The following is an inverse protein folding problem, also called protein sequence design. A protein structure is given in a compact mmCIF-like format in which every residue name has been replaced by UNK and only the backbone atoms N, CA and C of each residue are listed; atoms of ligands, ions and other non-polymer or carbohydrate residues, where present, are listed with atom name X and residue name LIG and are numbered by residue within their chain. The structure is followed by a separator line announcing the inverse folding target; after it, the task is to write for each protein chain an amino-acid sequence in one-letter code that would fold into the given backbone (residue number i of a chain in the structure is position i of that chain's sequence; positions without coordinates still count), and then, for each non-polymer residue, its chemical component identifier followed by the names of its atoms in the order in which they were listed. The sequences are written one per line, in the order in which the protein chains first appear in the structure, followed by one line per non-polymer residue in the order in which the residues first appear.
data_IF_689310993399
#
_entry.id   IF_689310993399
#
_cell.length_a   1.000
_cell.length_b   1.000
_cell.length_c   1.000
_cell.angle_alpha   90.00
_cell.angle_beta   90.00
_cell.angle_gamma   90.00
#
_symmetry.space_group_name_H-M   'P 1'
#
loop_
_entity.id
_entity.type
_entity.pdbx_description
1 polymer ?
#
# COMPACT_ATOMS: atom_id res chain seq x y z
N UNK A 1 1.01 -37.53 8.43
CA UNK A 1 1.95 -37.27 9.70
C UNK A 1 1.16 -35.60 10.02
N UNK A 2 0.37 -35.69 11.16
CA UNK A 2 -0.58 -34.87 11.11
C UNK A 2 -0.34 -33.26 11.82
N UNK A 3 0.33 -31.96 10.93
CA UNK A 3 -0.24 -30.76 11.65
C UNK A 3 -1.34 -30.18 11.25
N UNK A 4 -1.86 -30.94 12.33
CA UNK A 4 -3.40 -29.95 12.21
C UNK A 4 -4.06 -28.96 12.82
N UNK A 5 -3.99 -27.58 12.12
CA UNK A 5 -4.92 -26.70 12.79
C UNK A 5 -3.77 -25.40 12.89
N UNK A 6 -3.34 -25.85 14.26
CA UNK A 6 -2.62 -24.73 14.86
C UNK A 6 -1.35 -24.17 14.14
N UNK A 7 -0.36 -25.30 13.53
CA UNK A 7 0.38 -24.64 13.06
C UNK A 7 0.03 -23.74 11.22
N UNK A 8 -1.39 -24.30 11.22
CA UNK A 8 -1.67 -23.22 9.67
C UNK A 8 -2.02 -22.33 10.13
N UNK A 9 -2.93 -22.22 11.49
CA UNK A 9 -3.32 -20.76 11.82
C UNK A 9 -2.61 -19.76 12.05
N UNK A 10 -1.22 -20.66 13.03
CA UNK A 10 0.23 -19.33 12.94
C UNK A 10 0.44 -18.65 12.24
N UNK A 11 0.64 -20.06 10.70
CA UNK A 11 1.58 -19.33 9.94
C UNK A 11 0.31 -18.24 8.88
N UNK A 12 -1.03 -18.58 9.35
CA UNK A 12 -1.85 -17.11 8.36
C UNK A 12 -2.16 -15.97 8.80
N UNK A 13 -2.21 -16.07 10.36
CA UNK A 13 -2.02 -14.69 11.27
C UNK A 13 -0.73 -14.08 10.75
N UNK A 14 0.62 -14.67 11.33
CA UNK A 14 1.93 -14.39 10.98
C UNK A 14 2.25 -13.53 9.82
N UNK A 15 1.67 -14.37 8.71
CA UNK A 15 1.21 -13.60 6.83
C UNK A 15 0.39 -12.46 6.92
N UNK A 16 -0.84 -12.71 7.92
CA UNK A 16 -1.59 -10.98 7.66
C UNK A 16 -0.74 -10.18 8.27
N UNK A 17 -0.09 -10.08 9.57
CA UNK A 17 0.84 -9.57 10.43
C UNK A 17 1.52 -8.57 9.80
N UNK A 18 2.49 -9.70 9.10
CA UNK A 18 3.89 -9.56 7.86
C UNK A 18 3.32 -8.26 7.21
N UNK A 19 1.84 -8.68 6.94
CA UNK A 19 1.79 -7.92 5.48
C UNK A 19 1.13 -6.45 5.70
N UNK A 20 0.40 -6.55 7.05
CA UNK A 20 0.34 -4.94 8.00
C UNK A 20 1.33 -4.06 8.18
N UNK A 21 2.19 -4.98 8.76
CA UNK A 21 3.72 -4.24 9.51
C UNK A 21 4.57 -3.49 7.71
N UNK A 22 4.22 -4.66 6.42
CA UNK A 22 4.69 -4.01 5.26
C UNK A 22 4.17 -2.91 4.70
N UNK A 23 1.81 -2.95 4.90
CA UNK A 23 1.68 -1.44 4.54
C UNK A 23 1.82 -0.55 4.73
N UNK A 24 2.01 -0.82 6.40
CA UNK A 24 2.34 0.39 7.74
C UNK A 24 3.83 0.94 7.78
N UNK A 25 4.84 -0.35 7.08
CA UNK A 25 5.69 0.29 6.69
C UNK A 25 6.28 1.42 5.07
N UNK A 26 5.40 1.06 4.01
CA UNK A 26 5.17 1.33 3.40
C UNK A 26 4.28 2.85 3.30
N UNK A 27 3.68 3.15 3.93
CA UNK A 27 2.53 4.09 4.26
C UNK A 27 3.87 5.04 4.61
N UNK A 28 4.28 4.66 6.32
CA UNK A 28 4.98 5.41 6.28
C UNK A 28 6.16 6.16 5.92
N UNK A 29 6.75 5.47 4.92
CA UNK A 29 7.99 5.46 3.84
C UNK A 29 7.37 6.52 2.61
N UNK A 30 6.25 5.78 2.21
CA UNK A 30 5.58 7.05 1.43
C UNK A 30 4.94 8.66 1.87
N UNK A 31 4.75 9.09 3.20
CA UNK A 31 4.89 10.62 3.99
C UNK A 31 6.34 10.83 4.33
N UNK A 32 6.99 9.95 4.54
CA UNK A 32 8.46 10.40 4.54
C UNK A 32 9.02 11.01 3.54
N UNK A 33 8.81 9.86 1.98
CA UNK A 33 9.09 10.85 0.81
C UNK A 33 8.62 12.09 0.66
N UNK A 34 7.36 11.99 0.78
CA UNK A 34 6.51 13.42 0.26
C UNK A 34 6.43 14.36 0.74
N UNK A 35 6.28 14.16 2.08
CA UNK A 35 6.40 15.43 3.17
C UNK A 35 7.81 15.76 3.58
N UNK A 36 9.20 14.81 3.58
CA UNK A 36 9.98 15.20 4.16
C UNK A 36 11.15 15.55 2.77
N UNK A 37 11.50 14.11 2.04
CA UNK A 37 12.26 14.55 0.65
C UNK A 37 11.77 14.96 0.26
N UNK A 38 10.76 15.44 -1.00
CA UNK A 38 10.00 15.75 -1.81
C UNK A 38 10.53 17.34 -1.77
N UNK A 39 9.92 17.80 -0.40
CA UNK A 39 10.06 19.70 0.24
C UNK A 39 11.66 19.70 0.12
N UNK A 40 12.65 18.97 0.98
CA UNK A 40 13.47 19.37 0.87
C UNK A 40 14.41 19.32 -0.34
N UNK A 41 14.35 18.50 -1.34
CA UNK A 41 15.05 18.19 -2.68
C UNK A 41 14.58 19.51 -3.61
N UNK A 42 13.38 20.20 -3.25
CA UNK A 42 12.45 21.60 -3.88
C UNK A 42 13.21 22.71 -3.33
N UNK A 43 14.02 22.71 -2.68
CA UNK A 43 14.54 23.90 -1.82
C UNK A 43 16.26 23.83 -2.25
N UNK A 44 16.40 22.71 -2.77
CA UNK A 44 17.63 22.72 -4.02
C UNK A 44 17.77 23.04 -5.34
N UNK A 45 16.55 23.43 -5.84
CA UNK A 45 15.99 24.06 -7.10
C UNK A 45 16.94 25.61 -7.19
N UNK A 46 17.16 25.99 -8.48
CA UNK A 46 17.50 27.19 -8.01
C UNK A 46 16.31 28.02 -8.47
N UNK A 47 16.60 29.81 -8.07
CA UNK A 47 15.74 30.21 -8.15
C UNK A 47 14.59 30.89 -9.06
N UNK A 48 15.25 30.57 -10.14
CA UNK A 48 14.60 30.89 -11.53
C UNK A 48 13.44 29.50 -11.49
N UNK A 49 13.63 28.49 -10.51
CA UNK A 49 12.39 27.32 -10.92
C UNK A 49 11.75 27.39 -9.37
N UNK A 50 11.24 28.53 -9.08
CA UNK A 50 10.57 29.01 -8.00
C UNK A 50 8.96 28.67 -8.17
N UNK A 51 8.57 28.64 -9.08
CA UNK A 51 7.12 28.23 -9.73
C UNK A 51 7.00 26.66 -9.56
N UNK A 52 7.96 25.77 -9.87
CA UNK A 52 8.46 24.31 -9.97
C UNK A 52 7.97 23.75 -8.24
N UNK A 53 9.00 24.53 -7.82
CA UNK A 53 9.14 24.36 -6.42
C UNK A 53 8.09 24.35 -5.42
N UNK A 54 7.27 25.30 -5.53
CA UNK A 54 5.88 25.86 -5.12
C UNK A 54 4.92 24.60 -5.42
N UNK A 55 4.90 23.82 -6.65
CA UNK A 55 4.20 22.91 -7.08
C UNK A 55 4.96 21.80 -6.34
N UNK A 56 5.91 21.19 -6.54
CA UNK A 56 6.76 20.26 -5.51
C UNK A 56 6.02 20.09 -4.40
N UNK A 57 6.42 21.14 -3.63
CA UNK A 57 5.49 21.70 -2.13
C UNK A 57 4.25 21.45 -2.03
N UNK A 58 3.49 21.63 -3.18
CA UNK A 58 1.66 21.58 -2.82
C UNK A 58 1.42 20.97 -2.42
N UNK A 59 -0.09 20.84 -1.72
CA UNK A 59 -1.02 19.70 -0.66
C UNK A 59 -1.62 19.14 -2.27
N UNK A 60 -1.05 18.63 -3.08
CA UNK A 60 -1.73 17.52 -4.23
C UNK A 60 -0.71 16.97 -4.66
N UNK A 61 0.72 17.39 -5.05
CA UNK A 61 1.95 16.96 -5.36
C UNK A 61 2.55 16.04 -4.89
N UNK A 62 3.17 16.36 -3.40
CA UNK A 62 4.02 15.89 -2.86
C UNK A 62 2.98 14.33 -2.28
N UNK A 63 2.01 14.62 -2.27
CA UNK A 63 0.96 13.87 -1.46
C UNK A 63 1.11 12.77 -2.65
N UNK A 64 0.57 12.61 -3.59
CA UNK A 64 0.29 12.06 -4.82
C UNK A 64 1.62 11.34 -5.29
N UNK A 65 2.68 11.62 -5.12
CA UNK A 65 4.12 11.47 -5.18
C UNK A 65 4.76 10.34 -4.12
N UNK A 66 4.07 10.78 -3.12
CA UNK A 66 4.29 9.90 -1.77
C UNK A 66 3.51 8.40 -2.21
N UNK A 67 2.15 8.22 -2.92
CA UNK A 67 1.41 7.53 -3.27
C UNK A 67 2.23 6.42 -4.61
N UNK A 68 2.52 7.09 -5.26
CA UNK A 68 2.97 6.70 -6.92
C UNK A 68 4.17 6.12 -6.38
N UNK A 69 5.49 6.54 -5.17
CA UNK A 69 6.13 5.29 -4.57
C UNK A 69 5.45 4.10 -3.74
N UNK A 70 4.42 4.34 -3.04
CA UNK A 70 4.27 3.18 -2.50
C UNK A 70 3.59 2.05 -2.81
N UNK A 71 2.64 2.66 -4.54
CA UNK A 71 2.17 1.68 -5.26
C UNK A 71 3.20 0.97 -5.96
N UNK A 72 4.61 1.49 -6.48
CA UNK A 72 5.55 1.05 -6.70
C UNK A 72 6.08 -0.02 -5.64
N UNK A 73 6.25 0.40 -4.71
CA UNK A 73 7.14 -0.57 -3.81
C UNK A 73 5.77 -1.93 -3.55
N UNK A 74 4.51 -1.68 -3.71
CA UNK A 74 3.80 -2.82 -3.25
C UNK A 74 3.72 -3.89 -4.78
N UNK A 75 3.85 -3.29 -5.83
CA UNK A 75 3.88 -3.41 -7.10
C UNK A 75 4.99 -4.86 -7.22
N UNK A 76 6.10 -4.36 -6.65
CA UNK A 76 7.69 -5.11 -6.90
C UNK A 76 6.85 -5.99 -5.74
N UNK A 77 6.84 -5.80 -4.39
CA UNK A 77 6.52 -6.59 -3.43
C UNK A 77 5.74 -7.99 -4.01
N UNK A 78 4.56 -7.51 -4.48
CA UNK A 78 3.28 -8.28 -5.06
C UNK A 78 3.82 -9.24 -6.37
N UNK A 79 4.28 -8.76 -7.01
CA UNK A 79 5.25 -9.38 -8.42
C UNK A 79 6.27 -10.45 -7.79
N UNK A 80 6.78 -10.32 -6.48
CA UNK A 80 7.66 -11.26 -6.21
C UNK A 80 7.00 -12.51 -5.41
N UNK A 81 5.65 -12.34 -4.66
CA UNK A 81 5.06 -13.18 -4.70
C UNK A 81 3.89 -13.83 -5.30
N UNK A 82 4.11 -13.36 -6.52
CA UNK A 82 3.65 -14.18 -7.81
C UNK A 82 4.44 -15.10 -8.35
N UNK A 83 5.66 -15.11 -7.88
CA UNK A 83 6.72 -15.50 -8.59
C UNK A 83 7.37 -16.73 -8.03
N UNK A 84 7.10 -16.33 -6.36
CA UNK A 84 7.38 -17.36 -5.49
C UNK A 84 6.90 -18.62 -4.66
N UNK A 85 7.16 -19.32 -4.07
CA UNK A 85 7.10 -21.09 -3.76
C UNK A 85 5.46 -21.15 -3.53
N UNK A 86 4.65 -19.81 -3.25
CA UNK A 86 3.33 -19.87 -2.92
C UNK A 86 2.63 -20.11 -4.41
N UNK A 87 3.14 -20.27 -5.38
CA UNK A 87 2.51 -20.82 -6.13
C UNK A 87 2.22 -22.57 -6.05
N UNK A 88 2.52 -23.44 -5.43
CA UNK A 88 2.38 -24.99 -5.15
C UNK A 88 1.37 -25.04 -4.48
N UNK A 89 0.45 -23.97 -3.29
CA UNK A 89 -0.55 -24.37 -2.68
C UNK A 89 -1.60 -23.68 -3.11
N UNK A 90 -2.74 -24.15 -4.10
CA UNK A 90 -3.79 -23.56 -4.18
C UNK A 90 -5.04 -22.45 -3.84
N UNK A 91 -4.55 -22.41 -2.39
CA UNK A 91 -5.01 -21.56 -1.14
C UNK A 91 -4.33 -20.25 -1.27
N UNK A 92 -3.22 -19.87 -2.08
CA UNK A 92 -2.22 -18.93 -1.74
C UNK A 92 -2.54 -17.29 -2.16
N UNK A 93 -3.90 -17.55 -3.02
CA UNK A 93 -5.10 -16.40 -4.09
C UNK A 93 -6.06 -15.81 -2.14
N UNK A 94 -6.25 -16.88 -1.90
CA UNK A 94 -7.21 -16.36 -0.89
C UNK A 94 -6.63 -16.36 0.20
N UNK A 95 -5.56 -16.60 0.84
CA UNK A 95 -4.83 -15.74 2.24
C UNK A 95 -4.51 -14.48 1.31
N UNK A 96 -3.94 -14.48 0.17
CA UNK A 96 -3.42 -12.99 -0.12
C UNK A 96 -5.22 -11.85 -0.14
N UNK A 97 -5.94 -12.53 -0.57
CA UNK A 97 -7.14 -11.41 -1.01
C UNK A 97 -7.49 -11.04 0.61
N UNK A 98 -7.78 -12.60 1.47
CA UNK A 98 -8.05 -12.20 2.45
C UNK A 98 -6.81 -11.03 3.76
N UNK A 99 -5.77 -11.20 3.20
CA UNK A 99 -4.58 -10.12 3.83
C UNK A 99 -4.85 -8.68 3.37
N UNK A 100 -5.01 -8.77 2.16
CA UNK A 100 -5.53 -6.94 1.75
C UNK A 100 -7.13 -6.34 2.12
N UNK A 101 -8.04 -7.63 1.87
CA UNK A 101 -9.19 -7.23 2.38
C UNK A 101 -9.20 -6.60 4.01
N UNK A 102 -8.59 -7.59 4.60
CA UNK A 102 -7.98 -6.97 6.14
C UNK A 102 -7.88 -5.74 6.45
N UNK A 103 -6.44 -5.27 5.57
CA UNK A 103 -5.52 -3.87 5.62
C UNK A 103 -6.66 -3.16 5.15
N UNK A 104 -7.13 -3.46 3.97
CA UNK A 104 -8.17 -1.94 3.15
C UNK A 104 -9.07 -1.70 4.99
N UNK A 105 -9.70 -2.76 5.41
CA UNK A 105 -10.81 -2.34 6.56
C UNK A 105 -9.81 -1.67 7.73
N UNK A 106 -8.99 -2.09 8.39
CA UNK A 106 -8.11 -1.54 9.30
C UNK A 106 -7.58 -0.25 9.18
N UNK A 107 -7.49 -0.13 7.80
CA UNK A 107 -6.79 1.37 7.35
C UNK A 107 -8.44 2.60 6.94
N UNK A 108 -9.90 1.89 6.42
CA UNK A 108 -10.34 2.83 6.80
C UNK A 108 -11.42 2.97 7.45
N UNK A 109 -11.42 1.76 8.59
CA UNK A 109 -12.05 2.09 10.24
C UNK A 109 -11.83 3.17 10.80
N UNK A 110 -10.63 3.42 11.33
CA UNK A 110 -10.07 4.76 11.63
C UNK A 110 -10.22 5.95 10.49
N UNK A 111 -10.36 5.73 9.28
CA UNK A 111 -10.68 7.22 8.65
C UNK A 111 -12.21 7.66 8.56
N UNK A 112 -12.99 6.76 8.48
CA UNK A 112 -14.65 6.93 9.01
C UNK A 112 -14.59 8.03 10.37
N UNK A 113 -13.68 7.02 11.37
CA UNK A 113 -14.12 7.61 12.72
C UNK A 113 -13.66 8.86 12.61
N UNK A 114 -12.51 9.24 12.20
CA UNK A 114 -11.87 10.87 12.07
C UNK A 114 -12.99 11.57 12.03
N UNK A 115 -13.71 11.55 11.34
CA UNK A 115 -14.60 12.93 10.61
C UNK A 115 -16.30 12.67 11.99
N UNK A 116 -15.73 11.98 12.55
CA UNK A 116 -16.83 12.12 13.52
C UNK A 116 -16.43 12.32 15.14
N UNK A 117 -14.74 12.36 15.52
CA UNK A 117 -13.80 12.53 16.29
C UNK A 117 -13.73 13.64 16.94
N UNK A 118 -13.68 14.48 17.65
CA UNK A 118 -12.61 15.46 18.07
C UNK A 118 -11.75 15.00 18.32
N UNK A 119 -10.52 15.38 17.52
CA UNK A 119 -9.35 14.62 17.71
C UNK A 119 -8.18 15.59 18.12
N UNK A 120 -7.58 15.33 19.69
CA UNK A 120 -6.44 16.07 19.97
C UNK A 120 -5.04 16.82 19.16
N UNK A 121 -4.68 17.08 19.30
CA UNK A 121 -3.21 17.70 18.62
C UNK A 121 -2.77 17.03 18.20
N UNK A 122 -2.29 15.66 19.26
CA UNK A 122 -1.36 14.32 19.01
C UNK A 122 -2.07 13.59 18.14
N UNK A 123 -3.74 13.63 17.99
CA UNK A 123 -4.40 12.71 16.59
C UNK A 123 -4.41 13.15 15.29
N UNK A 124 -4.76 14.30 15.44
CA UNK A 124 -4.03 15.31 14.45
C UNK A 124 -3.11 15.09 13.43
N UNK A 125 -1.91 14.86 14.41
CA UNK A 125 -0.31 14.53 13.78
C UNK A 125 -0.54 13.04 13.18
N UNK A 126 -1.11 12.25 13.86
CA UNK A 126 -1.09 10.61 13.96
C UNK A 126 -1.33 10.51 12.75
N UNK A 127 -2.83 10.87 11.88
CA UNK A 127 -3.72 10.47 11.10
C UNK A 127 -3.22 11.54 10.21
N UNK A 128 -2.82 12.89 10.10
CA UNK A 128 -1.70 13.29 8.93
C UNK A 128 -0.29 12.99 8.41
N UNK A 129 -0.13 11.84 9.31
CA UNK A 129 1.17 11.27 9.11
C UNK A 129 0.92 9.97 8.18
N UNK A 130 -0.12 8.68 8.75
CA UNK A 130 -0.68 7.75 8.21
C UNK A 130 -0.91 8.06 6.71
N UNK A 131 -2.11 8.93 6.52
CA UNK A 131 -3.19 9.40 5.55
C UNK A 131 -2.55 10.27 4.68
N UNK A 132 -0.72 10.81 5.17
CA UNK A 132 -0.45 11.93 4.12
C UNK A 132 -0.89 11.38 2.57
N UNK A 133 -0.69 10.26 2.35
CA UNK A 133 -0.75 9.66 0.55
C UNK A 133 -2.34 9.73 -0.05
N UNK A 134 -2.91 10.11 1.35
CA UNK A 134 -4.42 9.63 0.67
C UNK A 134 -4.62 11.47 0.39
N UNK A 135 -4.03 12.77 0.94
CA UNK A 135 -3.83 14.15 1.35
C UNK A 135 -4.22 14.78 -0.51
N UNK A 136 -3.61 14.11 -1.36
CA UNK A 136 -3.57 14.43 -2.91
C UNK A 136 -5.16 14.98 -3.17
N UNK A 137 -6.17 13.62 -2.60
CA UNK A 137 -7.47 14.03 -3.36
C UNK A 137 -7.95 15.48 -2.11
N UNK A 138 -7.74 14.57 -0.64
CA UNK A 138 -8.56 15.83 -0.16
C UNK A 138 -7.87 16.99 -0.28
N UNK A 139 -6.55 17.67 -0.60
CA UNK A 139 -6.01 18.85 -1.19
C UNK A 139 -6.28 19.39 -1.96
N UNK A 140 -7.43 18.77 -3.04
CA UNK A 140 -8.03 19.45 -4.11
C UNK A 140 -9.02 20.61 -3.97
N UNK A 141 -10.06 19.48 -2.34
CA UNK A 141 -10.90 20.68 -1.81
C UNK A 141 -12.21 20.00 -2.36
N UNK A 142 -12.49 18.89 -3.90
CA UNK A 142 -13.36 18.34 -4.36
C UNK A 142 -13.90 17.42 -4.34
N UNK A 143 -13.27 16.33 -2.70
CA UNK A 143 -13.97 15.33 -2.00
C UNK A 143 -13.89 15.55 -0.86
N UNK A 144 -14.34 14.76 0.02
CA UNK A 144 -13.89 14.62 1.76
C UNK A 144 -13.13 13.65 1.79
N UNK A 145 -12.58 13.84 3.29
CA UNK A 145 -11.40 13.07 3.50
C UNK A 145 -11.63 11.79 3.59
N UNK A 146 -12.48 10.96 4.39
CA UNK A 146 -12.99 9.28 3.92
C UNK A 146 -13.07 9.24 2.39
N UNK A 147 -13.81 9.96 1.17
CA UNK A 147 -13.91 9.48 -0.22
C UNK A 147 -12.27 9.38 -0.72
N UNK A 148 -11.24 10.25 -0.34
CA UNK A 148 -9.87 10.37 -0.66
C UNK A 148 -9.44 9.26 0.10
N UNK A 149 -9.53 9.00 1.13
CA UNK A 149 -8.59 7.31 1.83
C UNK A 149 -9.32 6.42 0.84
N UNK A 150 -10.58 6.25 0.88
CA UNK A 150 -11.50 4.78 0.08
C UNK A 150 -11.06 4.96 -1.24
N UNK A 151 -10.53 6.12 -2.21
CA UNK A 151 -10.55 6.27 -3.47
C UNK A 151 -8.85 5.58 -3.61
N UNK A 152 -7.61 6.08 -2.53
CA UNK A 152 -6.64 5.92 -2.32
C UNK A 152 -5.85 4.51 -2.14
N UNK A 153 -6.95 3.90 -1.02
CA UNK A 153 -6.78 2.51 -0.84
C UNK A 153 -7.75 1.51 -1.84
N UNK A 154 -7.87 1.67 -3.41
CA UNK A 154 -8.64 1.26 -4.36
C UNK A 154 -7.48 1.31 -4.75
N UNK A 155 -6.81 2.10 -5.25
CA UNK A 155 -6.00 2.48 -6.15
C UNK A 155 -4.43 1.40 -5.75
N UNK A 156 -4.19 1.61 -4.16
CA UNK A 156 -3.20 0.84 -3.97
C UNK A 156 -3.50 -0.86 -3.99
N UNK A 157 -4.67 -1.46 -3.83
CA UNK A 157 -4.91 -2.69 -3.17
C UNK A 157 -5.20 -3.23 -5.09
N UNK A 158 -5.95 -2.06 -6.35
CA UNK A 158 -5.83 -2.55 -7.02
C UNK A 158 -4.87 -3.05 -8.22
N UNK A 159 -3.77 -1.98 -8.07
CA UNK A 159 -2.33 -2.30 -8.18
C UNK A 159 -2.04 -3.18 -7.80
N UNK A 160 -1.56 -3.58 -6.33
CA UNK A 160 -1.02 -5.06 -6.03
C UNK A 160 -1.80 -6.26 -6.29
N UNK A 161 -2.91 -5.96 -6.70
CA UNK A 161 -3.65 -7.13 -6.99
C UNK A 161 -3.30 -7.83 -8.52
N UNK A 162 -3.41 -6.85 -9.18
CA UNK A 162 -2.88 -6.38 -11.24
C UNK A 162 -1.69 -7.11 -11.29
N UNK A 163 -0.78 -6.51 -10.04
CA UNK A 163 0.68 -6.94 -9.88
C UNK A 163 0.73 -8.75 -9.99
N UNK A 164 0.30 -8.76 -8.81
CA UNK A 164 0.08 -10.30 -8.34
C UNK A 164 -0.29 -10.98 -9.52
N UNK A 165 -1.62 -11.05 -9.99
CA UNK A 165 -2.13 -11.84 -10.83
C UNK A 165 -1.64 -11.50 -12.31
N UNK A 166 -1.07 -10.24 -13.09
CA UNK A 166 -0.08 -10.39 -14.07
C UNK A 166 1.05 -11.51 -13.70
N UNK A 167 1.78 -11.42 -12.58
CA UNK A 167 3.41 -12.26 -12.12
C UNK A 167 2.89 -13.84 -12.46
N UNK A 168 1.85 -14.36 -11.48
CA UNK A 168 1.06 -15.53 -11.62
C UNK A 168 0.42 -16.17 -12.55
N UNK A 169 0.60 -15.26 -13.55
CA UNK A 169 -0.34 -15.89 -15.30
C UNK A 169 1.29 -16.02 -16.17
N UNK A 170 1.89 -15.18 -16.08
CA UNK A 170 3.46 -15.59 -16.60
C UNK A 170 3.92 -16.86 -15.94
N UNK A 171 3.93 -16.72 -14.76
CA UNK A 171 4.70 -18.05 -13.70
C UNK A 171 4.09 -19.61 -14.18
N UNK A 172 3.03 -19.33 -14.36
CA UNK A 172 1.87 -20.33 -14.57
C UNK A 172 2.57 -20.84 -15.83
N UNK A 173 2.83 -20.00 -17.21
CA UNK A 173 2.99 -20.50 -18.32
C UNK A 173 4.20 -20.88 -18.20
N UNK A 174 5.04 -20.87 -17.39
CA UNK A 174 6.55 -21.42 -17.37
C UNK A 174 6.80 -22.47 -16.09
N UNK A 175 5.64 -23.04 -15.21
CA UNK A 175 5.88 -23.91 -13.95
C UNK A 175 5.55 -24.59 -14.68
N UNK A 176 4.09 -25.00 -15.44
CA UNK A 176 3.70 -25.97 -16.03
C UNK A 176 4.66 -26.98 -16.91
N UNK A 177 6.20 -26.41 -17.16
CA UNK A 177 6.70 -27.59 -17.69
C UNK A 177 7.62 -28.38 -16.59
N UNK A 178 7.48 -27.79 -15.53
CA UNK A 178 8.39 -27.86 -14.72
C UNK A 178 7.70 -29.05 -13.52
N UNK A 179 7.00 -28.78 -12.77
CA UNK A 179 5.61 -29.68 -11.82
C UNK A 179 5.34 -31.01 -13.00
N UNK A 180 5.88 -31.15 -14.34
CA UNK A 180 5.50 -32.21 -15.20
C UNK A 180 6.32 -33.45 -15.17
N UNK A 181 7.52 -32.18 -14.56
CA UNK A 181 8.86 -33.19 -15.26
C UNK A 181 9.47 -34.27 -13.67
N UNK A 182 8.73 -33.55 -12.61
CA UNK A 182 9.24 -34.62 -11.58
C UNK A 182 7.59 -35.32 -11.26
N UNK A 183 6.80 -35.75 -11.92
CA UNK A 183 6.16 -36.31 -11.95
C UNK A 183 6.03 -37.71 -12.67
#
# INVERSE_FOLDING_TARGET
MGQTGLDRLGFMVGYTFSRLGLLLSLAAFGTFFGAVLLPSAAKLLPVSMAEVSRVIEGPVFAPAAGMAVVCILLVIAFREDGIGGTVCDDRSIVMILGALITVGMMYLAPAVLRDYIDLTELGEMLFGTIYYTAGWLSGTGAVSFTVAVLISDLVMLGASFAAYVVSYKRHLGRRFLVCVRDK
#
